data_IF_033878877998
#
_entry.id   IF_033878877998
#
_cell.length_a   1.000
_cell.length_b   1.000
_cell.length_c   1.000
_cell.angle_alpha   90.00
_cell.angle_beta   90.00
_cell.angle_gamma   90.00
#
_symmetry.space_group_name_H-M   'P 1'
#
loop_
_entity.id
_entity.type
_entity.pdbx_description
1 polymer ?
#
# COMPACT_ATOMS: atom_id res chain seq x y z
N UNK A 1 -50.16 -22.72 -13.47
CA UNK A 1 -50.54 -23.43 -12.65
C UNK A 1 -49.84 -23.82 -11.17
N UNK A 2 -49.88 -23.64 -10.26
CA UNK A 2 -48.91 -23.91 -9.00
C UNK A 2 -48.09 -22.96 -8.57
N UNK A 3 -48.39 -21.86 -7.75
CA UNK A 3 -48.47 -21.12 -6.07
C UNK A 3 -47.04 -20.97 -5.74
N UNK A 4 -46.20 -20.00 -5.81
CA UNK A 4 -47.01 -19.12 -3.99
C UNK A 4 -46.79 -19.83 -2.90
N UNK A 5 -45.37 -18.94 -2.05
CA UNK A 5 -45.46 -18.71 -0.53
C UNK A 5 -43.77 -18.01 -0.29
N UNK A 6 -43.88 -17.11 0.01
CA UNK A 6 -44.21 -16.42 1.08
C UNK A 6 -42.87 -16.65 2.53
N UNK A 7 -42.07 -16.16 3.23
CA UNK A 7 -40.97 -16.27 4.00
C UNK A 7 -40.86 -15.04 4.67
N UNK A 8 -40.96 -14.13 5.01
CA UNK A 8 -40.05 -13.27 6.02
C UNK A 8 -39.75 -13.61 7.35
N UNK A 9 -38.73 -13.85 7.96
CA UNK A 9 -38.79 -13.25 8.84
C UNK A 9 -36.68 -12.72 9.27
N UNK A 10 -37.33 -11.80 9.89
CA UNK A 10 -36.30 -10.69 10.40
C UNK A 10 -35.90 -10.91 12.00
N UNK A 11 -34.56 -11.01 12.15
CA UNK A 11 -34.32 -10.88 13.74
C UNK A 11 -32.72 -10.48 13.82
N UNK A 12 -31.81 -10.08 14.26
CA UNK A 12 -31.87 -8.66 15.55
C UNK A 12 -30.76 -8.67 15.74
N UNK A 13 -30.36 -7.30 15.71
CA UNK A 13 -29.50 -6.60 16.52
C UNK A 13 -27.95 -7.31 16.59
N UNK A 14 -27.27 -5.86 16.32
CA UNK A 14 -25.93 -5.39 16.99
C UNK A 14 -25.67 -5.57 18.55
N UNK A 15 -24.31 -5.99 18.11
CA UNK A 15 -23.93 -6.50 20.06
C UNK A 15 -22.76 -7.53 19.73
N UNK A 16 -21.73 -7.83 19.93
CA UNK A 16 -21.08 -6.75 20.44
C UNK A 16 -19.48 -7.54 20.73
N UNK A 17 -18.53 -6.50 20.28
CA UNK A 17 -17.16 -6.59 20.69
C UNK A 17 -16.63 -8.11 21.23
N UNK A 18 -15.85 -8.99 20.74
CA UNK A 18 -14.88 -9.93 21.31
C UNK A 18 -13.29 -9.43 21.22
N UNK A 19 -12.99 -8.59 21.51
CA UNK A 19 -11.59 -7.90 21.88
C UNK A 19 -10.92 -8.55 22.93
N UNK A 20 -11.19 -9.83 23.01
CA UNK A 20 -10.84 -10.44 24.31
C UNK A 20 -9.74 -11.53 23.86
N UNK A 21 -8.98 -12.13 23.30
CA UNK A 21 -7.87 -13.18 23.84
C UNK A 21 -6.38 -12.52 23.62
N UNK A 22 -6.07 -11.54 24.59
CA UNK A 22 -4.48 -10.73 23.85
C UNK A 22 -3.82 -10.66 25.69
N UNK A 23 -4.43 -10.80 26.62
CA UNK A 23 -3.87 -10.54 28.16
C UNK A 23 -3.41 -11.53 28.86
N UNK A 24 -3.00 -12.79 28.38
CA UNK A 24 -2.56 -13.69 29.78
C UNK A 24 -1.30 -14.41 29.37
N UNK A 25 -0.47 -14.26 27.92
CA UNK A 25 0.52 -14.87 28.09
C UNK A 25 2.05 -14.35 27.87
N UNK A 26 2.32 -13.41 28.05
CA UNK A 26 2.91 -12.20 28.31
C UNK A 26 4.62 -12.42 29.13
N UNK A 27 4.45 -13.14 30.14
CA UNK A 27 5.06 -13.10 31.20
C UNK A 27 5.94 -14.11 31.39
N UNK A 28 7.13 -14.78 30.35
CA UNK A 28 7.97 -16.12 30.88
C UNK A 28 9.47 -15.51 29.57
N UNK A 29 9.86 -14.97 29.62
CA UNK A 29 10.96 -14.71 28.75
C UNK A 29 11.99 -13.86 29.45
N UNK A 30 12.56 -14.77 30.59
CA UNK A 30 13.75 -14.77 31.47
C UNK A 30 13.97 -15.65 32.09
N UNK A 31 14.57 -16.44 31.85
CA UNK A 31 15.68 -17.67 31.77
C UNK A 31 16.66 -18.44 30.87
N UNK A 32 17.25 -17.80 30.27
CA UNK A 32 18.21 -18.64 29.60
C UNK A 32 19.79 -17.93 29.37
N UNK A 33 20.57 -18.88 30.02
CA UNK A 33 22.01 -17.84 30.11
C UNK A 33 22.38 -17.56 28.43
N UNK A 34 22.98 -17.19 28.83
CA UNK A 34 24.41 -16.65 27.31
C UNK A 34 24.82 -18.01 26.58
N UNK A 35 24.50 -18.53 25.16
CA UNK A 35 25.21 -19.42 24.10
C UNK A 35 25.61 -18.74 23.45
N UNK A 36 26.99 -19.03 23.05
CA UNK A 36 26.81 -17.87 21.72
C UNK A 36 27.00 -18.50 20.55
N UNK A 37 26.50 -17.73 19.10
CA UNK A 37 26.33 -18.16 18.19
C UNK A 37 25.61 -19.13 17.46
N UNK A 38 24.52 -18.48 17.13
CA UNK A 38 23.27 -19.14 16.34
C UNK A 38 22.43 -20.27 17.65
N UNK A 39 21.44 -19.44 18.17
CA UNK A 39 20.27 -19.95 18.72
C UNK A 39 18.65 -19.36 18.71
N UNK A 40 18.04 -19.92 17.31
CA UNK A 40 16.45 -19.86 17.74
C UNK A 40 16.05 -20.43 18.65
N UNK A 41 15.74 -19.72 19.62
CA UNK A 41 14.85 -20.28 20.73
C UNK A 41 13.60 -20.55 20.28
N UNK A 42 12.82 -21.55 20.23
CA UNK A 42 11.67 -21.86 19.68
C UNK A 42 10.69 -22.36 21.25
N UNK A 43 9.76 -21.94 20.95
CA UNK A 43 8.66 -22.10 21.95
C UNK A 43 7.72 -22.60 21.23
N UNK A 44 6.87 -23.78 21.49
CA UNK A 44 5.28 -24.39 20.88
C UNK A 44 4.89 -24.86 22.12
N UNK A 45 3.65 -24.14 22.09
CA UNK A 45 2.27 -24.34 22.94
C UNK A 45 1.23 -25.38 22.20
N UNK A 46 1.22 -26.79 22.56
CA UNK A 46 0.23 -27.55 22.41
C UNK A 46 0.54 -28.44 21.17
N UNK A 47 1.92 -28.96 20.72
CA UNK A 47 2.68 -30.39 20.56
C UNK A 47 3.42 -29.95 19.12
N UNK A 48 5.00 -29.96 19.46
CA UNK A 48 6.04 -31.01 18.74
C UNK A 48 6.74 -29.37 17.96
N UNK A 49 7.50 -28.72 18.57
CA UNK A 49 9.09 -28.35 18.01
C UNK A 49 9.46 -27.41 18.52
N UNK A 50 11.12 -27.81 18.49
CA UNK A 50 11.86 -27.46 19.70
C UNK A 50 13.42 -27.87 18.82
N UNK A 51 13.36 -26.60 17.97
CA UNK A 51 14.75 -26.18 17.27
C UNK A 51 14.57 -26.04 15.80
N UNK A 52 14.89 -24.80 15.10
CA UNK A 52 14.91 -24.10 13.93
C UNK A 52 14.29 -24.41 12.84
N UNK A 53 12.54 -24.60 12.93
CA UNK A 53 11.87 -24.84 11.99
C UNK A 53 10.61 -25.15 12.97
N UNK A 54 10.07 -24.23 13.59
CA UNK A 54 9.19 -24.68 14.87
C UNK A 54 7.56 -24.80 14.39
N UNK A 55 7.22 -26.26 14.63
CA UNK A 55 5.72 -26.77 13.78
C UNK A 55 5.04 -26.74 15.07
N UNK A 56 3.75 -26.63 14.99
CA UNK A 56 2.57 -26.85 15.93
C UNK A 56 1.47 -27.33 15.58
N UNK A 57 0.63 -28.44 16.21
CA UNK A 57 -0.79 -28.81 16.25
C UNK A 57 -1.23 -29.15 17.46
N UNK A 58 -1.88 -29.41 18.16
CA UNK A 58 -3.69 -29.41 17.46
C UNK A 58 -4.13 -27.88 18.37
N UNK A 59 -4.46 -26.84 17.77
CA UNK A 59 -4.67 -25.60 18.25
C UNK A 59 -3.62 -24.88 18.66
N UNK A 60 -2.97 -25.09 17.54
CA UNK A 60 -1.26 -24.84 17.58
C UNK A 60 -0.54 -22.84 18.00
N UNK A 61 0.16 -22.90 18.52
CA UNK A 61 0.73 -21.83 18.88
C UNK A 61 2.43 -21.82 18.47
N UNK A 62 2.98 -20.87 17.62
CA UNK A 62 4.50 -21.54 17.33
C UNK A 62 4.73 -20.01 18.08
N UNK A 63 6.30 -19.64 18.48
CA UNK A 63 6.83 -18.85 18.65
C UNK A 63 8.39 -18.72 18.52
N UNK A 64 9.15 -18.20 17.86
CA UNK A 64 10.60 -18.27 17.16
C UNK A 64 11.39 -17.17 17.69
N UNK A 65 12.17 -16.98 18.63
CA UNK A 65 13.16 -15.80 18.66
C UNK A 65 14.50 -16.22 18.45
N UNK A 66 14.88 -15.35 17.21
CA UNK A 66 16.29 -15.58 17.00
C UNK A 66 16.63 -15.55 15.39
N UNK A 67 17.85 -15.07 14.81
CA UNK A 67 18.17 -15.14 13.14
C UNK A 67 17.81 -16.21 13.26
N UNK A 68 16.89 -16.13 11.21
CA UNK A 68 16.80 -17.57 10.75
C UNK A 68 15.62 -18.04 11.58
N UNK A 69 14.92 -17.34 12.52
CA UNK A 69 14.09 -18.37 13.48
C UNK A 69 12.72 -18.54 12.36
N UNK A 70 12.25 -19.99 12.62
CA UNK A 70 10.62 -20.32 11.49
C UNK A 70 9.65 -20.65 12.66
N UNK A 71 8.66 -20.46 12.83
CA UNK A 71 7.47 -20.90 13.01
C UNK A 71 6.34 -20.94 12.01
N UNK A 72 5.75 -22.54 12.60
CA UNK A 72 4.73 -22.52 11.55
C UNK A 72 3.76 -22.91 12.08
N UNK A 73 2.47 -22.81 12.19
CA UNK A 73 1.38 -23.44 13.17
C UNK A 73 0.36 -24.06 12.19
N UNK A 74 0.02 -25.18 12.42
CA UNK A 74 -0.53 -25.86 11.20
C UNK A 74 -2.20 -26.48 11.66
N UNK A 75 -2.87 -25.74 12.67
CA UNK A 75 -3.87 -25.96 13.71
C UNK A 75 -5.04 -25.39 12.67
N UNK A 76 -6.48 -25.60 13.44
CA UNK A 76 -7.88 -25.00 13.35
C UNK A 76 -7.71 -23.64 13.71
N UNK A 77 -6.76 -23.55 14.83
CA UNK A 77 -7.09 -22.16 15.27
C UNK A 77 -5.03 -22.16 14.99
N UNK A 78 -4.18 -21.18 14.69
CA UNK A 78 -3.05 -21.44 14.47
C UNK A 78 -2.30 -19.51 14.42
N UNK A 79 -1.26 -19.55 15.50
CA UNK A 79 -0.77 -18.98 15.75
C UNK A 79 0.80 -18.78 15.57
N UNK A 80 1.48 -18.02 14.51
CA UNK A 80 2.79 -18.23 14.39
C UNK A 80 3.25 -16.72 14.42
N UNK A 81 4.34 -16.36 15.83
CA UNK A 81 5.11 -15.55 15.66
C UNK A 81 6.51 -15.43 15.58
N UNK A 82 7.40 -14.98 15.16
CA UNK A 82 8.49 -14.94 15.13
C UNK A 82 9.38 -13.44 15.57
N UNK A 83 10.63 -13.43 16.09
CA UNK A 83 11.17 -11.93 16.77
C UNK A 83 13.01 -12.73 16.63
N UNK A 84 12.92 -11.91 14.84
CA UNK A 84 14.49 -11.95 14.89
C UNK A 84 15.20 -11.32 13.11
N UNK A 85 16.02 -11.09 12.92
CA UNK A 85 16.30 -11.02 11.18
C UNK A 85 16.33 -12.48 10.27
N UNK A 86 15.94 -12.46 9.52
CA UNK A 86 15.93 -13.61 8.44
C UNK A 86 14.75 -14.53 8.72
N UNK A 87 13.38 -14.12 9.53
CA UNK A 87 12.37 -14.96 10.05
C UNK A 87 11.54 -15.20 9.08
N UNK A 88 10.60 -16.04 9.86
CA UNK A 88 9.97 -16.57 8.60
C UNK A 88 8.57 -16.98 10.18
N UNK A 89 7.16 -16.66 9.54
CA UNK A 89 5.97 -17.24 10.52
C UNK A 89 4.97 -17.26 9.57
N UNK A 90 4.51 -18.95 9.43
CA UNK A 90 3.70 -19.13 8.73
C UNK A 90 2.74 -20.02 9.22
N UNK A 91 1.09 -19.98 8.66
CA UNK A 91 0.10 -20.90 9.16
C UNK A 91 -0.63 -21.44 7.38
N UNK A 92 -1.05 -22.56 8.09
CA UNK A 92 -1.86 -23.08 7.62
C UNK A 92 -3.22 -23.00 6.47
N UNK A 93 -3.05 -23.08 5.39
CA UNK A 93 -4.51 -23.19 4.42
C UNK A 93 -5.72 -23.98 5.05
N UNK A 94 -7.14 -23.39 4.93
CA UNK A 94 -8.32 -24.26 5.47
C UNK A 94 -8.17 -24.29 6.91
N UNK A 95 -7.85 -23.62 7.69
CA UNK A 95 -7.65 -22.98 9.35
C UNK A 95 -9.00 -22.45 9.68
N UNK A 96 -9.95 -22.43 10.46
CA UNK A 96 -11.03 -21.58 10.97
C UNK A 96 -9.96 -19.83 11.46
N UNK A 97 -8.96 -19.84 12.09
CA UNK A 97 -8.87 -18.23 12.19
C UNK A 97 -7.24 -18.95 12.68
N UNK A 98 -6.54 -17.92 11.44
CA UNK A 98 -4.95 -17.90 11.90
C UNK A 98 -4.57 -16.40 12.05
N UNK A 99 -3.54 -16.24 13.18
CA UNK A 99 -2.57 -15.15 13.18
C UNK A 99 -0.75 -16.14 12.73
N UNK A 100 -0.39 -15.28 11.65
CA UNK A 100 1.21 -14.91 11.44
C UNK A 100 1.78 -13.86 12.01
N UNK A 101 2.84 -13.60 12.41
CA UNK A 101 3.48 -12.26 13.19
C UNK A 101 5.26 -12.03 12.85
N UNK A 102 5.37 -11.24 12.20
CA UNK A 102 7.25 -11.17 12.33
C UNK A 102 7.86 -9.90 12.97
N UNK A 103 8.67 -9.90 13.71
CA UNK A 103 9.50 -8.68 14.12
C UNK A 103 11.10 -8.77 13.55
N UNK A 104 11.83 -7.97 12.79
CA UNK A 104 12.93 -7.85 12.21
C UNK A 104 13.19 -7.49 10.31
N UNK A 105 14.00 -7.77 10.77
CA UNK A 105 14.43 -7.84 9.15
C UNK A 105 14.70 -8.78 8.48
N UNK A 106 14.16 -8.46 6.92
CA UNK A 106 14.42 -9.70 6.13
C UNK A 106 13.64 -11.02 6.65
N UNK A 107 12.22 -10.59 6.45
CA UNK A 107 11.07 -11.55 7.22
C UNK A 107 10.26 -11.92 6.12
N UNK A 108 9.59 -13.11 6.05
CA UNK A 108 8.43 -13.29 6.02
C UNK A 108 7.13 -13.66 6.35
N UNK A 109 5.97 -13.17 6.48
CA UNK A 109 5.23 -13.59 7.23
C UNK A 109 3.76 -14.29 6.26
N UNK A 110 3.21 -14.79 6.79
CA UNK A 110 2.26 -15.97 5.99
C UNK A 110 1.01 -16.50 6.76
N UNK A 111 -0.16 -16.11 6.36
CA UNK A 111 -1.36 -15.99 7.05
C UNK A 111 -2.09 -17.11 6.64
N UNK A 112 -2.59 -18.15 6.94
CA UNK A 112 -3.94 -19.26 5.26
C UNK A 112 -4.89 -19.28 6.19
N UNK A 113 -5.85 -19.62 5.61
CA UNK A 113 -6.96 -20.28 6.21
C UNK A 113 -8.62 -19.34 6.02
N UNK A 114 -9.67 -19.63 6.61
CA UNK A 114 -11.08 -19.00 6.79
C UNK A 114 -10.92 -17.70 6.72
N UNK A 115 -10.37 -17.24 8.09
CA UNK A 115 -9.94 -15.82 8.53
C UNK A 115 -7.90 -16.21 8.57
N UNK A 116 -7.75 -15.08 8.60
CA UNK A 116 -6.06 -14.83 8.72
C UNK A 116 -5.91 -13.78 8.34
N UNK A 117 -4.93 -13.43 9.47
CA UNK A 117 -3.94 -11.76 9.96
C UNK A 117 -2.38 -12.52 9.93
N UNK A 118 -2.02 -11.57 9.03
CA UNK A 118 -1.03 -11.40 8.38
C UNK A 118 0.13 -10.06 8.77
N UNK A 119 1.28 -10.37 9.90
CA UNK A 119 1.71 -9.15 10.18
C UNK A 119 2.83 -8.93 10.36
N UNK A 120 3.88 -8.36 9.89
CA UNK A 120 5.22 -7.47 9.94
C UNK A 120 5.72 -6.64 10.49
N UNK A 121 6.48 -6.35 11.33
CA UNK A 121 6.48 -5.13 12.06
C UNK A 121 8.26 -4.85 12.34
N UNK A 122 8.67 -3.55 12.03
CA UNK A 122 10.04 -3.29 12.26
C UNK A 122 11.04 -3.84 11.87
N UNK A 123 10.98 -3.69 10.72
CA UNK A 123 12.48 -3.99 9.79
C UNK A 123 13.19 -2.98 9.28
N UNK A 124 14.16 -2.96 8.83
CA UNK A 124 15.05 -1.53 8.52
C UNK A 124 15.37 -2.01 6.43
N UNK A 125 15.03 -3.40 6.39
CA UNK A 125 15.33 -4.06 4.96
C UNK A 125 13.94 -5.05 4.46
N UNK A 126 13.61 -5.28 3.86
CA UNK A 126 12.44 -6.23 2.88
C UNK A 126 12.02 -7.31 4.29
N UNK A 127 10.28 -6.81 4.24
CA UNK A 127 9.34 -7.48 4.73
C UNK A 127 8.49 -8.14 3.73
N UNK A 128 7.82 -9.27 3.58
CA UNK A 128 7.04 -10.20 3.11
C UNK A 128 5.28 -10.31 4.04
N UNK A 129 4.44 -9.82 3.64
CA UNK A 129 3.15 -9.79 4.44
C UNK A 129 2.18 -10.56 3.79
N UNK A 130 1.61 -12.17 3.54
CA UNK A 130 0.57 -12.12 3.24
C UNK A 130 -0.50 -12.99 3.81
N UNK A 131 -1.76 -12.47 3.71
CA UNK A 131 -2.83 -13.24 4.31
C UNK A 131 -3.94 -14.02 3.39
N UNK A 132 -4.77 -14.75 3.95
CA UNK A 132 -5.60 -15.46 2.99
C UNK A 132 -5.11 -16.46 2.01
N UNK A 133 -4.07 -17.04 2.68
CA UNK A 133 -3.41 -18.14 1.88
C UNK A 133 -4.10 -19.09 1.50
N UNK A 134 -4.93 -19.45 0.34
CA UNK A 134 -5.51 -20.84 0.23
C UNK A 134 -5.84 -20.24 -1.27
N UNK A 135 -7.27 -21.37 -1.72
CA UNK A 135 -8.12 -20.91 -3.05
C UNK A 135 -9.26 -20.06 -2.29
N UNK A 136 -9.67 -19.72 -3.48
CA UNK A 136 -11.19 -18.28 -3.20
C UNK A 136 -12.34 -19.48 -3.01
N UNK A 137 -11.78 -20.64 -3.54
CA UNK A 137 -12.74 -21.67 -3.06
C UNK A 137 -12.89 -22.32 -1.09
N UNK A 138 -11.84 -21.99 -0.57
CA UNK A 138 -11.34 -22.65 0.87
C UNK A 138 -12.15 -21.41 1.55
N UNK A 139 -13.00 -20.61 1.44
CA UNK A 139 -13.91 -20.30 2.27
C UNK A 139 -13.06 -18.61 2.56
N UNK A 140 -12.03 -18.75 2.25
CA UNK A 140 -10.75 -17.41 2.46
C UNK A 140 -11.75 -15.81 2.46
N UNK A 141 -12.56 -15.53 3.70
CA UNK A 141 -13.28 -14.46 4.21
C UNK A 141 -12.49 -13.62 5.41
N UNK A 142 -12.36 -12.44 4.95
CA UNK A 142 -11.50 -11.29 5.93
C UNK A 142 -10.21 -11.52 6.33
N UNK A 143 -9.49 -11.63 5.28
CA UNK A 143 -7.67 -11.72 5.19
C UNK A 143 -7.36 -10.33 5.21
N UNK A 144 -6.50 -10.33 6.46
CA UNK A 144 -5.63 -9.22 6.81
C UNK A 144 -4.41 -9.00 6.91
N UNK A 145 -3.29 -8.47 6.24
CA UNK A 145 -2.10 -8.21 6.44
C UNK A 145 -1.81 -6.98 6.43
N UNK A 146 -0.49 -6.89 7.14
CA UNK A 146 -0.61 -5.63 7.85
C UNK A 146 1.33 -5.09 7.72
N UNK A 147 2.13 -4.80 7.26
CA UNK A 147 3.38 -4.46 7.19
C UNK A 147 3.30 -2.73 8.06
N UNK A 148 4.85 -3.24 9.41
CA UNK A 148 5.10 -1.81 9.80
C UNK A 148 6.29 -1.34 9.45
N UNK A 149 7.06 -0.03 8.75
CA UNK A 149 8.57 0.15 9.07
C UNK A 149 9.54 -0.72 7.97
N UNK A 150 9.89 0.06 6.92
CA UNK A 150 11.02 0.05 6.23
C UNK A 150 10.67 1.26 5.52
N UNK A 151 11.89 1.60 5.29
CA UNK A 151 11.84 2.78 4.01
C UNK A 151 12.28 2.01 2.87
N UNK A 152 12.48 0.84 3.00
CA UNK A 152 12.58 -0.02 1.88
C UNK A 152 11.66 -1.37 1.73
N UNK A 153 11.60 -1.99 0.89
CA UNK A 153 10.42 -3.19 -0.07
C UNK A 153 9.85 -3.79 0.87
N UNK A 154 8.45 -3.51 1.05
CA UNK A 154 7.70 -3.83 1.76
C UNK A 154 6.53 -4.40 0.89
N UNK A 155 6.10 -5.73 1.02
CA UNK A 155 5.15 -6.29 0.40
C UNK A 155 3.39 -6.79 1.44
N UNK A 156 2.52 -6.36 1.26
CA UNK A 156 1.16 -6.42 2.18
C UNK A 156 0.27 -7.08 1.12
N UNK A 157 -0.15 -8.39 1.57
CA UNK A 157 -1.50 -9.30 0.11
C UNK A 157 -1.90 -9.81 0.76
N UNK A 158 -3.56 -9.34 0.61
CA UNK A 158 -4.23 -10.17 1.30
C UNK A 158 -5.72 -10.66 0.27
N UNK A 159 -5.89 -12.16 0.11
CA UNK A 159 -6.50 -12.32 -0.78
C UNK A 159 -7.99 -13.59 -0.27
N UNK A 160 -9.27 -13.50 -0.88
CA UNK A 160 -10.34 -14.28 -0.54
C UNK A 160 -11.69 -12.87 -0.95
N UNK A 161 -11.95 -12.97 -0.20
CA UNK A 161 -13.71 -12.34 -0.05
C UNK A 161 -13.30 -11.48 1.46
N UNK A 162 -13.54 -9.93 0.93
CA UNK A 162 -13.74 -8.54 2.29
C UNK A 162 -11.73 -9.15 2.83
N UNK A 163 -11.38 -8.25 1.69
CA UNK A 163 -9.21 -8.44 2.01
C UNK A 163 -8.75 -7.07 2.21
N UNK A 164 -7.82 -7.06 3.37
CA UNK A 164 -7.02 -5.95 3.61
C UNK A 164 -5.64 -5.93 3.28
N UNK A 165 -4.98 -5.02 3.05
CA UNK A 165 -3.36 -4.96 2.71
C UNK A 165 -3.39 -4.02 3.40
N UNK A 166 -2.32 -3.75 4.05
CA UNK A 166 -1.65 -1.89 5.09
C UNK A 166 -0.22 -2.14 4.84
N UNK A 167 0.08 -1.29 4.57
CA UNK A 167 1.48 -1.12 4.56
C UNK A 167 1.96 0.90 4.94
N UNK A 168 2.68 0.50 6.18
CA UNK A 168 2.81 1.90 7.23
C UNK A 168 4.26 1.89 7.49
N UNK A 169 4.50 3.73 7.03
CA UNK A 169 6.22 3.90 6.98
C UNK A 169 7.01 3.09 6.42
N UNK A 170 6.10 2.53 5.38
CA UNK A 170 6.88 1.50 4.59
C UNK A 170 6.72 2.02 3.13
N UNK A 171 7.82 1.77 2.50
CA UNK A 171 7.81 1.88 1.04
C UNK A 171 7.40 0.35 0.39
N UNK A 172 6.51 0.41 -0.63
CA UNK A 172 6.17 -0.62 -1.16
C UNK A 172 4.62 -0.76 -1.44
N UNK A 173 4.72 -2.28 -1.93
CA UNK A 173 3.35 -2.53 -2.54
C UNK A 173 2.47 -3.26 -1.54
N UNK A 174 1.04 -2.82 -2.10
CA UNK A 174 -0.26 -3.14 -1.02
C UNK A 174 -1.10 -3.92 -1.83
N UNK A 175 -1.52 -4.82 -1.58
CA UNK A 175 -2.54 -6.01 -2.77
C UNK A 175 -3.52 -6.49 -2.31
N UNK A 176 -5.04 -6.51 -2.59
CA UNK A 176 -5.57 -7.14 -2.01
C UNK A 176 -6.33 -7.95 -3.50
N UNK A 177 -6.83 -9.13 -3.27
CA UNK A 177 -7.45 -9.82 -4.24
C UNK A 177 -8.88 -10.71 -3.84
N UNK A 178 -9.62 -10.93 -4.87
CA UNK A 178 -11.03 -11.62 -5.00
C UNK A 178 -12.26 -10.54 -4.54
N UNK A 179 -13.12 -11.09 -3.75
CA UNK A 179 -14.38 -9.95 -3.45
C UNK A 179 -14.14 -8.88 -2.85
N UNK A 180 -14.21 -7.90 -2.69
CA UNK A 180 -14.52 -6.54 -2.04
C UNK A 180 -13.20 -6.38 -1.09
N UNK A 181 -12.35 -5.82 -1.67
CA UNK A 181 -10.67 -5.40 -1.01
C UNK A 181 -10.47 -3.91 -0.82
N UNK A 182 -9.54 -4.17 -0.16
CA UNK A 182 -8.81 -3.29 0.08
C UNK A 182 -7.05 -3.07 0.42
N UNK A 183 -6.28 -1.94 0.05
CA UNK A 183 -5.13 -1.73 0.03
C UNK A 183 -4.62 -0.40 0.22
N UNK A 184 -4.00 -0.43 1.12
CA UNK A 184 -3.51 0.59 1.74
C UNK A 184 -2.03 0.52 2.35
N UNK A 185 -1.01 2.02 1.16
CA UNK A 185 0.29 2.07 2.06
C UNK A 185 -0.26 3.59 2.54
N UNK A 186 0.85 3.71 4.16
CA UNK A 186 0.47 4.73 4.39
C UNK A 186 2.03 5.58 4.70
N UNK A 187 2.54 6.68 4.05
CA UNK A 187 3.88 7.14 4.95
C UNK A 187 5.04 6.61 4.45
N UNK A 188 4.76 5.13 3.60
CA UNK A 188 5.45 4.93 2.12
C UNK A 188 5.36 6.56 1.63
N UNK A 189 6.80 7.22 1.79
CA UNK A 189 7.49 7.83 1.06
C UNK A 189 7.24 6.17 -0.29
N UNK A 190 6.92 6.25 -1.64
CA UNK A 190 7.14 5.66 -2.29
C UNK A 190 6.27 4.36 -2.10
N UNK A 191 4.91 4.14 -1.34
CA UNK A 191 3.86 3.54 -1.63
C UNK A 191 3.61 3.17 -3.12
N UNK A 192 2.46 2.30 -2.63
CA UNK A 192 2.08 1.73 -4.02
C UNK A 192 0.46 0.13 -3.68
N UNK A 193 -0.76 0.48 -4.04
CA UNK A 193 -1.73 0.33 -3.46
C UNK A 193 -2.23 -0.63 -4.49
N UNK A 194 -3.11 -1.73 -4.09
CA UNK A 194 -4.13 -2.59 -5.86
C UNK A 194 -5.30 -2.89 -4.94
N UNK A 195 -6.02 -3.17 -4.70
CA UNK A 195 -7.43 -3.57 -4.41
C UNK A 195 -7.27 -4.57 -6.03
N UNK A 196 -8.36 -5.75 -6.19
CA UNK A 196 -8.54 -6.53 -7.34
C UNK A 196 -9.46 -7.87 -7.32
N UNK A 197 -10.50 -7.29 -7.81
CA UNK A 197 -11.81 -8.49 -7.56
C UNK A 197 -12.74 -8.02 -6.94
N UNK A 198 -14.18 -7.82 -6.81
CA UNK A 198 -15.15 -7.09 -7.35
C UNK A 198 -15.42 -5.92 -6.86
N UNK A 199 -14.39 -4.98 -7.53
CA UNK A 199 -13.25 -5.15 -8.55
C UNK A 199 -12.82 -4.16 -8.68
N UNK A 200 -12.24 -3.68 -7.11
CA UNK A 200 -11.15 -2.50 -6.86
C UNK A 200 -10.08 -2.63 -7.08
N UNK A 201 -9.37 -1.40 -7.13
CA UNK A 201 -7.88 -1.32 -7.30
C UNK A 201 -7.51 -0.33 -6.43
N UNK A 202 -6.78 0.36 -5.82
CA UNK A 202 -6.64 1.17 -4.89
C UNK A 202 -5.05 1.79 -5.00
N UNK A 203 -4.45 2.62 -4.96
CA UNK A 203 -2.95 3.19 -4.73
C UNK A 203 -2.60 3.80 -4.08
N UNK A 204 -1.50 4.48 -3.95
CA UNK A 204 -0.99 6.03 -3.29
C UNK A 204 0.75 5.38 -3.26
N UNK A 205 1.19 6.06 -4.27
CA UNK A 205 2.66 5.91 -5.09
C UNK A 205 3.57 6.47 -4.28
N UNK A 206 3.77 8.10 -4.41
CA UNK A 206 5.18 8.49 -4.23
C UNK A 206 4.65 10.26 -4.46
N UNK A 207 5.58 11.17 -3.82
CA UNK A 207 5.31 11.89 -3.35
C UNK A 207 4.99 11.70 -1.64
N UNK A 208 5.67 11.93 -0.64
CA UNK A 208 4.80 12.19 0.73
C UNK A 208 3.15 12.40 0.19
N UNK A 209 2.55 11.65 1.06
CA UNK A 209 0.88 12.06 0.70
C UNK A 209 0.07 11.46 -0.31
N UNK A 210 -0.22 10.46 -0.71
CA UNK A 210 -0.48 9.79 -1.99
C UNK A 210 -1.76 8.70 -1.94
N UNK A 211 -2.63 8.90 -2.84
CA UNK A 211 -3.75 8.38 -2.91
C UNK A 211 -4.34 7.81 -4.23
N UNK A 212 -4.90 6.24 -4.75
CA UNK A 212 -5.33 6.07 -5.75
C UNK A 212 -6.19 5.66 -5.37
N UNK A 213 -7.30 5.81 -5.26
CA UNK A 213 -8.30 4.58 -5.19
C UNK A 213 -9.43 4.21 -6.04
N UNK A 214 -9.88 2.49 -6.53
CA UNK A 214 -10.62 2.44 -7.29
C UNK A 214 -11.82 1.94 -7.10
N UNK A 215 -12.96 2.20 -7.20
CA UNK A 215 -13.85 2.42 -6.24
C UNK A 215 -15.29 1.90 -6.95
N UNK A 216 -16.05 0.96 -6.11
CA UNK A 216 -17.19 0.45 -7.06
C UNK A 216 -18.50 0.38 -7.46
N UNK A 217 -18.46 1.86 -7.74
CA UNK A 217 -20.32 2.42 -7.74
C UNK A 217 -20.77 1.91 -9.15
N UNK A 218 -21.39 1.21 -8.77
CA UNK A 218 -22.50 0.03 -9.40
C UNK A 218 -22.64 -0.70 -10.09
N UNK A 219 -21.46 -2.08 -9.40
CA UNK A 219 -20.69 -2.95 -10.01
C UNK A 219 -19.28 -2.26 -10.78
N UNK A 220 -19.18 -1.86 -9.71
CA UNK A 220 -17.49 -1.69 -10.20
C UNK A 220 -16.42 -2.86 -10.14
N UNK A 221 -17.03 -3.63 -10.83
CA UNK A 221 -16.42 -4.28 -11.85
C UNK A 221 -15.22 -3.25 -12.47
N UNK A 222 -13.94 -3.33 -12.02
CA UNK A 222 -13.24 -2.97 -12.99
C UNK A 222 -12.78 -1.53 -12.77
N UNK A 223 -12.28 -1.00 -11.36
CA UNK A 223 -12.01 0.46 -11.15
C UNK A 223 -10.81 0.91 -11.20
N UNK A 224 -10.28 1.74 -11.59
CA UNK A 224 -9.04 2.32 -11.20
C UNK A 224 -8.28 3.70 -11.39
N UNK A 225 -8.42 4.27 -9.72
CA UNK A 225 -8.01 5.93 -9.55
C UNK A 225 -6.89 5.72 -9.18
N UNK A 226 -5.60 6.42 -9.48
CA UNK A 226 -4.31 6.50 -9.38
C UNK A 226 -3.79 8.23 -9.31
N UNK A 227 -3.21 8.57 -7.95
CA UNK A 227 -2.03 9.18 -7.51
C UNK A 227 -0.85 9.08 -7.67
N UNK A 228 -0.53 9.89 -8.58
CA UNK A 228 1.57 10.03 -9.03
C UNK A 228 1.87 10.81 -8.56
N UNK A 229 2.80 10.82 -8.08
CA UNK A 229 3.76 11.99 -7.66
C UNK A 229 3.39 13.33 -7.49
N UNK A 230 4.01 14.04 -6.46
CA UNK A 230 3.37 14.82 -6.11
C UNK A 230 3.79 14.97 -4.44
N UNK A 231 3.01 16.19 -3.47
CA UNK A 231 2.45 15.93 -2.58
C UNK A 231 1.09 16.49 -2.57
N UNK A 232 0.14 15.86 -1.86
CA UNK A 232 -1.25 15.61 -1.43
C UNK A 232 -1.98 15.63 -2.92
N UNK A 233 -2.17 14.76 -3.42
CA UNK A 233 -2.33 14.35 -4.41
C UNK A 233 -3.42 13.52 -3.95
N UNK A 234 -4.79 13.33 -5.19
CA UNK A 234 -6.23 12.47 -4.81
C UNK A 234 -6.56 11.73 -6.12
N UNK A 235 -6.96 10.30 -5.76
CA UNK A 235 -7.51 9.90 -7.25
C UNK A 235 -8.47 8.62 -6.91
N UNK A 236 -9.75 9.27 -7.38
CA UNK A 236 -10.71 8.11 -7.23
C UNK A 236 -11.42 7.86 -8.88
N UNK A 237 -12.03 6.37 -8.96
CA UNK A 237 -12.64 5.67 -10.11
C UNK A 237 -13.77 5.29 -9.34
N UNK A 238 -14.68 5.24 -9.89
CA UNK A 238 -16.86 4.98 -10.02
C UNK A 238 -17.03 4.86 -11.06
N UNK A 239 -17.59 3.22 -10.99
CA UNK A 239 -18.86 2.81 -12.59
C UNK A 239 -18.15 1.26 -12.17
N UNK A 240 -19.02 0.78 -13.39
CA UNK A 240 -18.54 -0.15 -14.14
C UNK A 240 -17.18 0.41 -15.22
N UNK A 241 -16.04 0.25 -14.92
CA UNK A 241 -14.50 0.69 -16.03
C UNK A 241 -14.33 2.41 -15.79
N UNK A 242 -14.12 2.74 -14.67
CA UNK A 242 -13.29 4.02 -14.38
C UNK A 242 -12.37 4.04 -14.12
N UNK A 243 -11.80 5.11 -14.59
CA UNK A 243 -10.02 5.64 -14.71
C UNK A 243 -10.00 6.75 -13.66
N UNK A 244 -9.17 6.95 -12.77
CA UNK A 244 -8.88 8.27 -12.51
C UNK A 244 -7.01 8.55 -12.38
N UNK A 245 -7.03 9.91 -12.54
CA UNK A 245 -5.15 10.18 -12.75
C UNK A 245 -4.93 11.52 -12.08
N UNK A 246 -4.04 11.63 -10.82
CA UNK A 246 -2.99 13.00 -10.50
C UNK A 246 -1.88 12.40 -10.79
N UNK A 247 -1.58 13.70 -11.28
CA UNK A 247 0.10 13.51 -12.56
C UNK A 247 0.72 15.02 -11.81
N UNK A 248 1.96 14.81 -11.20
CA UNK A 248 3.39 15.58 -11.16
C UNK A 248 2.56 16.87 -10.40
N UNK A 249 1.57 16.56 -9.84
CA UNK A 249 0.96 17.70 -9.12
C UNK A 249 1.14 17.65 -8.20
N UNK A 250 1.17 18.83 -6.97
CA UNK A 250 0.94 19.66 -5.77
C UNK A 250 -0.70 19.53 -5.64
N UNK A 251 -1.27 19.15 -4.46
CA UNK A 251 -2.61 19.48 -4.21
C UNK A 251 -3.65 19.33 -5.79
N UNK A 252 -3.48 18.01 -6.23
CA UNK A 252 -4.64 17.40 -7.26
C UNK A 252 -5.82 16.75 -6.80
N UNK A 253 -6.76 16.94 -7.54
CA UNK A 253 -7.56 15.91 -7.47
C UNK A 253 -7.97 15.26 -8.70
N UNK A 254 -9.03 14.16 -8.65
CA UNK A 254 -9.03 13.75 -9.99
C UNK A 254 -10.25 12.60 -9.60
N UNK A 255 -11.10 12.45 -10.27
CA UNK A 255 -12.33 11.40 -10.31
C UNK A 255 -12.79 11.31 -11.60
N UNK A 256 -13.35 10.28 -11.68
CA UNK A 256 -14.00 9.48 -12.93
C UNK A 256 -15.11 8.08 -12.27
N UNK A 257 -16.46 9.14 -12.88
CA UNK A 257 -17.73 8.79 -12.87
C UNK A 257 -18.17 7.76 -13.96
N UNK A 258 -18.54 6.84 -13.91
CA UNK A 258 -19.01 5.86 -15.17
C UNK A 258 -17.51 5.40 -16.04
N UNK A 259 -17.94 4.68 -16.61
CA UNK A 259 -17.16 4.22 -17.54
C UNK A 259 -16.63 5.76 -18.06
N UNK A 260 -14.87 5.64 -18.13
CA UNK A 260 -14.13 6.74 -18.69
C UNK A 260 -13.00 7.21 -18.05
N UNK A 261 -12.47 8.27 -18.12
CA UNK A 261 -11.20 8.44 -17.66
C UNK A 261 -11.24 9.95 -17.29
N UNK A 262 -10.64 10.11 -16.18
CA UNK A 262 -10.47 11.95 -15.89
C UNK A 262 -8.87 12.04 -15.48
N UNK A 263 -8.35 12.33 -15.81
CA UNK A 263 -7.09 13.32 -15.49
C UNK A 263 -6.41 14.65 -15.17
N UNK A 264 -5.90 15.07 -14.46
CA UNK A 264 -5.41 16.56 -13.70
C UNK A 264 -3.61 16.09 -13.70
N UNK A 265 -3.00 17.31 -14.30
CA UNK A 265 -1.83 16.93 -14.58
C UNK A 265 -1.40 18.87 -13.67
N UNK A 266 -0.39 18.83 -13.08
CA UNK A 266 0.40 20.14 -12.11
C UNK A 266 0.58 20.59 -12.91
N UNK A 267 0.70 22.26 -12.70
CA UNK A 267 0.76 23.73 -13.90
C UNK A 267 2.20 23.84 -14.09
N UNK A 268 3.25 23.13 -13.82
CA UNK A 268 4.84 22.94 -14.46
C UNK A 268 4.99 22.58 -15.63
N UNK A 269 4.23 21.37 -15.71
CA UNK A 269 4.35 20.32 -16.58
C UNK A 269 3.80 20.45 -17.88
N UNK A 270 2.77 21.20 -17.93
CA UNK A 270 1.79 21.93 -19.39
C UNK A 270 2.43 22.96 -20.49
N UNK A 271 3.62 23.49 -20.41
CA UNK A 271 4.24 24.38 -21.21
C UNK A 271 5.56 23.59 -21.86
N UNK A 272 5.82 22.70 -21.91
CA UNK A 272 6.73 22.09 -23.18
C UNK A 272 5.70 21.57 -24.41
N UNK A 273 4.81 21.41 -24.16
CA UNK A 273 4.10 20.49 -25.32
C UNK A 273 3.14 21.20 -26.61
N UNK A 274 3.29 22.47 -26.05
CA UNK A 274 2.35 23.37 -27.27
C UNK A 274 3.36 24.45 -27.27
N UNK A 275 4.49 24.73 -27.29
CA UNK A 275 6.11 25.55 -27.77
C UNK A 275 6.63 24.70 -28.51
N UNK A 276 6.33 23.13 -28.84
CA UNK A 276 6.74 22.03 -29.85
C UNK A 276 5.58 22.15 -31.04
N UNK A 277 4.54 22.57 -30.51
CA UNK A 277 3.65 21.82 -32.07
C UNK A 277 3.61 23.44 -32.83
N UNK A 278 3.59 24.61 -31.89
CA UNK A 278 4.03 25.88 -32.73
C UNK A 278 5.63 26.37 -34.18
N UNK A 279 6.84 25.07 -33.54
CA UNK A 279 8.13 25.20 -34.20
C UNK A 279 8.33 24.32 -35.55
N UNK A 280 6.75 23.90 -35.98
CA UNK A 280 7.41 22.84 -37.22
C UNK A 280 6.33 23.61 -38.24
N UNK A 281 5.72 24.88 -38.56
CA UNK A 281 4.99 25.56 -39.07
C UNK A 281 5.29 27.03 -39.76
N UNK A 282 6.57 26.86 -39.81
CA UNK A 282 7.77 27.69 -40.83
C UNK A 282 8.14 27.70 -42.03
N UNK A 283 7.30 27.61 -43.16
CA UNK A 283 7.21 27.56 -44.03
C UNK A 283 6.70 28.92 -45.13
N UNK A 284 7.57 29.93 -44.92
CA UNK A 284 7.33 31.17 -45.65
C UNK A 284 5.98 31.48 -46.62
N UNK A 285 6.32 33.13 -45.90
CA UNK A 285 5.71 33.93 -47.68
C UNK A 285 6.15 35.36 -47.68
N UNK A 286 6.88 36.32 -48.15
CA UNK A 286 7.64 37.57 -47.96
C UNK A 286 6.92 38.85 -48.45
N UNK A 287 6.86 39.53 -47.30
CA UNK A 287 7.29 41.07 -48.25
C UNK A 287 5.97 41.74 -48.71
N UNK A 288 5.03 42.82 -47.96
CA UNK A 288 5.17 44.34 -48.82
C UNK A 288 5.04 45.09 -47.77
N UNK A 289 5.74 46.42 -47.67
CA UNK A 289 5.97 47.28 -47.02
C UNK A 289 4.65 48.74 -47.03
N UNK A 290 5.33 49.40 -46.31
CA UNK A 290 5.24 50.91 -46.53
C UNK A 290 5.45 51.54 -45.42
N UNK A 291 6.25 52.90 -46.25
CA UNK A 291 7.19 53.94 -45.11
C UNK A 291 5.89 54.69 -44.94
N UNK A 292 6.50 55.43 -43.69
CA UNK A 292 5.75 56.83 -43.11
C UNK A 292 7.02 57.43 -41.77
N UNK A 293 6.89 58.61 -42.39
CA UNK A 293 8.32 59.76 -42.42
C UNK A 293 8.49 60.72 -41.28
N UNK A 294 9.09 61.29 -40.46
CA UNK A 294 10.12 62.30 -40.15
C UNK A 294 9.44 62.98 -39.06
N UNK A 295 9.97 64.54 -38.26
CA UNK A 295 11.38 64.32 -37.93
C UNK A 295 11.40 64.87 -36.36
N UNK A 296 12.77 64.95 -35.77
CA UNK A 296 14.13 66.04 -34.88
C UNK A 296 13.11 66.94 -33.92
N UNK A 297 13.63 65.87 -32.75
CA UNK A 297 14.04 66.84 -31.50
C UNK A 297 14.89 66.92 -30.79
N UNK A 298 16.41 67.36 -31.04
CA UNK A 298 17.53 66.96 -30.21
C UNK A 298 17.79 67.28 -28.84
N UNK A 299 18.94 67.22 -28.53
CA UNK A 299 19.38 66.65 -27.31
C UNK A 299 19.08 66.95 -26.04
N UNK A 300 19.21 66.09 -24.71
CA UNK A 300 20.38 66.43 -23.61
C UNK A 300 21.55 65.65 -23.25
N UNK A 301 22.44 66.27 -23.13
CA UNK A 301 23.60 65.57 -22.37
C UNK A 301 23.41 64.82 -20.49
N UNK A 302 24.13 64.07 -19.98
CA UNK A 302 24.74 64.31 -18.63
C UNK A 302 24.81 62.80 -17.94
N UNK A 303 26.05 62.48 -17.87
CA UNK A 303 26.26 62.17 -16.35
C UNK A 303 26.50 60.43 -15.84
N UNK A 304 27.03 59.37 -16.29
CA UNK A 304 28.08 59.47 -14.48
C UNK A 304 27.25 58.68 -13.67
N UNK A 305 27.53 57.67 -13.47
CA UNK A 305 28.17 57.12 -12.36
C UNK A 305 28.43 55.79 -11.73
N UNK A 306 30.12 55.18 -11.80
CA UNK A 306 30.38 54.25 -11.13
C UNK A 306 29.85 53.59 -10.14
N UNK A 307 29.44 52.43 -9.93
CA UNK A 307 29.31 52.01 -8.13
C UNK A 307 29.99 50.24 -8.81
N UNK A 308 30.98 50.08 -7.69
CA UNK A 308 32.09 48.90 -7.55
C UNK A 308 31.08 47.70 -6.61
N UNK A 309 31.83 47.11 -6.67
CA UNK A 309 32.17 45.76 -5.70
C UNK A 309 30.80 45.23 -4.67
N UNK A 310 30.70 44.02 -4.19
CA UNK A 310 30.25 42.98 -3.51
C UNK A 310 30.76 41.63 -3.32
N UNK A 311 32.17 41.91 -3.06
CA UNK A 311 32.04 39.92 -2.09
C UNK A 311 31.63 39.95 -1.01
N UNK A 312 31.52 38.51 -0.79
CA UNK A 312 31.30 37.97 0.54
C UNK A 312 31.44 36.13 0.05
N UNK A 313 32.12 36.16 1.42
CA UNK A 313 33.24 34.76 1.18
C UNK A 313 32.31 33.95 2.39
N UNK A 314 33.21 32.45 1.93
CA UNK A 314 32.60 31.03 2.86
C UNK A 314 32.83 31.40 4.13
N UNK A 315 32.06 30.56 4.45
CA UNK A 315 31.81 29.78 5.90
C UNK A 315 31.82 28.43 5.64
#
# INVERSE_FOLDING_TARGET
MIRNASGTAGMNKTGAVALGVLTAGALAAAAVGSAGGANATCASFFGIGNGGGCSSTLTSIAVAIGENAEAHAEGFLGAALTLGANSSAATVAGALANLAVTFGDNNFTSAGGIGSVAFAGRSTINQTVVAGIGDLTSGNVGNFAASIASPEATETSATGIGNTSVNIAGAGNISGEGVGLTTVNLVGLNADLRNRGLLNIIANVSGDSISISNDEGDGGIGNLGFNFIGQDNVVSTRGVVAIAGTLGSTSQTVSQDGPGINISVGKGLAESAAVRAASSVSAGTPSAGKPGSTPDGAPKNGHSARGAHGKRAAR
#
